data_IF_453742593540
#
_entry.id   IF_453742593540
#
_cell.length_a   1.000
_cell.length_b   1.000
_cell.length_c   1.000
_cell.angle_alpha   90.00
_cell.angle_beta   90.00
_cell.angle_gamma   90.00
#
_symmetry.space_group_name_H-M   'P 1'
#
loop_
_entity.id
_entity.type
_entity.pdbx_description
1 polymer ?
#
# COMPACT_ATOMS: atom_id res chain seq x y z
N UNK A 1 16.17 -14.26 4.59
CA UNK A 1 14.98 -14.14 5.08
C UNK A 1 14.19 -15.07 4.16
N UNK A 2 13.36 -15.88 5.13
CA UNK A 2 12.21 -16.91 4.57
C UNK A 2 11.33 -16.89 5.17
N UNK A 3 9.95 -16.52 4.59
CA UNK A 3 8.79 -16.75 5.35
C UNK A 3 8.13 -17.00 4.43
N UNK A 4 6.77 -17.87 5.60
CA UNK A 4 6.25 -19.04 4.77
C UNK A 4 5.17 -18.92 6.01
N UNK A 5 3.61 -18.88 5.44
CA UNK A 5 2.81 -18.38 6.32
C UNK A 5 1.56 -19.29 5.36
N UNK A 6 0.76 -20.27 6.42
CA UNK A 6 -0.31 -21.15 5.44
C UNK A 6 -0.88 -20.39 5.22
N UNK A 7 -2.38 -21.26 4.77
CA UNK A 7 -3.92 -20.26 4.70
C UNK A 7 -4.67 -19.92 6.01
N UNK A 8 -5.19 -19.47 6.06
CA UNK A 8 -6.34 -18.95 6.71
C UNK A 8 -6.87 -19.94 7.46
N UNK A 9 -6.77 -19.99 8.74
CA UNK A 9 -7.07 -21.51 9.68
C UNK A 9 -6.63 -21.14 11.64
N UNK A 10 -7.11 -21.56 12.01
CA UNK A 10 -7.50 -21.43 14.04
C UNK A 10 -5.71 -21.53 14.24
N UNK A 11 -5.15 -22.84 13.57
CA UNK A 11 -3.86 -22.94 14.10
C UNK A 11 -2.48 -23.08 12.61
N UNK A 12 -2.83 -21.60 11.93
CA UNK A 12 -2.16 -21.33 11.66
C UNK A 12 -0.38 -21.64 11.80
N UNK A 13 0.14 -22.36 10.73
CA UNK A 13 1.63 -22.12 10.50
C UNK A 13 2.29 -21.00 10.38
N UNK A 14 2.93 -20.22 10.85
CA UNK A 14 3.79 -19.28 10.58
C UNK A 14 5.59 -19.74 11.00
N UNK A 15 5.86 -20.11 9.89
CA UNK A 15 7.56 -19.70 9.53
C UNK A 15 8.33 -18.84 9.26
N UNK A 16 9.05 -17.89 10.31
CA UNK A 16 10.13 -16.89 10.15
C UNK A 16 11.55 -17.11 10.28
N UNK A 17 12.24 -17.17 9.24
CA UNK A 17 13.43 -17.36 9.67
C UNK A 17 14.42 -16.09 9.28
N UNK A 18 15.13 -15.40 9.91
CA UNK A 18 16.05 -14.02 9.81
C UNK A 18 17.35 -14.62 9.98
N UNK A 19 17.84 -13.98 9.02
CA UNK A 19 19.36 -14.05 8.87
C UNK A 19 20.08 -13.03 9.23
N UNK A 20 21.51 -13.19 9.77
CA UNK A 20 22.05 -11.87 9.98
C UNK A 20 22.47 -10.84 9.11
N UNK A 21 22.10 -11.55 7.50
CA UNK A 21 22.77 -10.51 6.68
C UNK A 21 21.36 -9.87 5.83
N UNK A 22 19.80 -10.39 6.39
CA UNK A 22 18.82 -9.78 5.69
C UNK A 22 18.79 -8.57 6.71
N UNK A 23 19.29 -8.06 7.86
CA UNK A 23 19.08 -6.57 8.61
C UNK A 23 20.33 -5.62 8.21
N UNK A 24 21.63 -6.20 6.66
CA UNK A 24 22.79 -4.99 6.28
C UNK A 24 22.00 -4.28 5.64
N UNK A 25 21.08 -4.41 5.28
CA UNK A 25 20.14 -4.11 3.93
C UNK A 25 18.76 -4.40 3.88
N UNK A 26 17.88 -4.16 5.28
CA UNK A 26 16.88 -4.79 5.61
C UNK A 26 15.61 -4.27 4.98
N UNK A 27 15.32 -2.65 4.80
CA UNK A 27 14.46 -1.69 3.86
C UNK A 27 14.73 -2.33 2.10
N UNK A 28 15.32 -2.85 1.51
CA UNK A 28 15.87 -3.67 0.36
C UNK A 28 15.11 -5.62 0.46
N UNK A 29 15.75 -5.77 1.77
CA UNK A 29 15.22 -7.30 2.33
C UNK A 29 13.39 -7.17 2.30
N UNK A 30 13.03 -6.55 3.28
CA UNK A 30 11.14 -6.15 2.81
C UNK A 30 10.96 -5.72 1.85
N UNK A 31 11.69 -4.86 1.38
CA UNK A 31 11.13 -4.58 -0.27
C UNK A 31 10.68 -5.76 -0.60
N UNK A 32 11.40 -6.50 -1.27
CA UNK A 32 11.03 -7.62 -1.82
C UNK A 32 9.95 -8.86 -1.04
N UNK A 33 9.43 -8.48 0.10
CA UNK A 33 8.26 -8.87 0.66
C UNK A 33 7.38 -8.21 0.19
N UNK A 34 7.14 -7.36 0.36
CA UNK A 34 6.42 -5.98 0.80
C UNK A 34 5.71 -5.93 -1.11
N UNK A 35 6.63 -5.40 -1.78
CA UNK A 35 6.51 -5.64 -3.44
C UNK A 35 5.02 -6.16 -4.13
N UNK A 36 5.47 -7.59 -4.27
CA UNK A 36 4.93 -8.73 -4.62
C UNK A 36 3.55 -8.97 -3.80
N UNK A 37 3.49 -8.64 -2.70
CA UNK A 37 1.84 -8.67 -1.11
C UNK A 37 1.58 -7.36 -1.93
N UNK A 38 1.61 -5.81 -2.27
CA UNK A 38 1.12 -5.08 -2.10
C UNK A 38 0.32 -5.19 -4.07
N UNK A 39 1.14 -5.89 -4.71
CA UNK A 39 0.77 -6.26 -6.27
C UNK A 39 -0.78 -7.29 -6.44
N UNK A 40 -0.68 -8.29 -5.34
CA UNK A 40 -1.71 -9.31 -5.36
C UNK A 40 -2.82 -8.92 -4.37
N UNK A 41 -2.18 -8.11 -3.81
CA UNK A 41 -3.60 -6.51 -3.02
C UNK A 41 -4.57 -6.18 -3.81
N UNK A 42 -3.37 -5.56 -4.63
CA UNK A 42 -4.11 -4.94 -5.94
C UNK A 42 -5.08 -5.61 -6.84
N UNK A 43 -4.63 -6.85 -6.91
CA UNK A 43 -5.52 -7.72 -8.18
C UNK A 43 -6.53 -8.23 -7.46
N UNK A 44 -6.77 -8.29 -6.12
CA UNK A 44 -8.01 -9.35 -5.12
C UNK A 44 -8.96 -8.67 -4.69
N UNK A 45 -8.56 -7.53 -4.94
CA UNK A 45 -9.67 -6.42 -4.08
C UNK A 45 -11.01 -6.98 -4.02
N UNK A 46 -11.11 -6.48 -2.32
CA UNK A 46 -12.26 -6.87 -1.60
C UNK A 46 -13.30 -5.44 -1.01
N UNK A 47 -12.09 -4.55 -0.90
CA UNK A 47 -12.56 -2.93 -0.44
C UNK A 47 -11.50 -2.10 -0.53
N UNK A 48 -12.02 -0.81 -0.24
CA UNK A 48 -10.91 0.90 -0.48
C UNK A 48 -11.22 1.16 1.17
N UNK A 49 -10.05 2.02 1.71
CA UNK A 49 -10.79 2.83 2.48
C UNK A 49 -10.92 4.24 2.56
N UNK A 50 -11.21 5.23 3.34
CA UNK A 50 -11.14 6.40 2.89
C UNK A 50 -9.67 7.03 2.80
N UNK A 51 -9.35 7.41 1.50
CA UNK A 51 -8.18 8.13 1.50
C UNK A 51 -8.35 9.63 1.47
N UNK A 52 -7.42 10.55 2.26
CA UNK A 52 -7.19 11.73 2.52
C UNK A 52 -7.03 12.20 1.15
N UNK A 53 -7.84 13.28 1.48
CA UNK A 53 -7.59 14.44 0.25
C UNK A 53 -5.70 15.04 0.07
N UNK A 54 -5.09 15.62 1.15
CA UNK A 54 -4.22 15.52 1.01
C UNK A 54 -2.91 14.84 0.31
N UNK A 55 -3.16 13.32 0.13
CA UNK A 55 -2.61 12.28 -0.42
C UNK A 55 -2.86 11.76 -1.80
N UNK A 56 -3.72 12.95 -2.34
CA UNK A 56 -4.18 12.46 -3.58
C UNK A 56 -3.61 13.67 -4.52
N UNK A 57 -3.48 13.55 -6.21
CA UNK A 57 -3.80 14.68 -6.54
C UNK A 57 -5.11 15.54 -6.82
N UNK A 58 -4.49 16.95 -7.05
CA UNK A 58 -5.72 17.56 -6.97
C UNK A 58 -7.05 17.91 -7.80
N UNK A 59 -7.02 16.91 -8.90
CA UNK A 59 -8.26 16.86 -9.52
C UNK A 59 -8.96 15.14 -9.04
N UNK A 60 -8.37 14.74 -7.90
CA UNK A 60 -8.90 13.16 -7.42
C UNK A 60 -10.09 13.33 -6.32
N UNK A 61 -9.90 14.54 -5.65
CA UNK A 61 -10.53 15.17 -4.20
C UNK A 61 -11.75 14.90 -4.76
N UNK A 62 -12.84 14.70 -3.42
CA UNK A 62 -14.64 14.20 -3.09
C UNK A 62 -14.67 15.94 -3.97
N UNK A 63 -15.93 16.32 -4.61
CA UNK A 63 -16.73 17.23 -4.74
C UNK A 63 -17.03 17.53 -2.54
N UNK A 64 -17.75 18.94 -2.67
CA UNK A 64 -18.05 19.43 -1.64
C UNK A 64 -19.68 18.31 -1.40
N UNK A 65 -20.31 18.26 -2.62
CA UNK A 65 -21.93 17.36 -2.53
C UNK A 65 -21.94 16.03 -1.83
N UNK A 66 -20.61 15.42 -2.75
CA UNK A 66 -20.10 14.00 -2.07
C UNK A 66 -19.50 13.29 -0.93
N UNK A 67 -18.53 14.90 -0.10
CA UNK A 67 -18.16 14.79 1.13
C UNK A 67 -19.75 15.57 2.14
N UNK A 68 -20.39 16.09 1.89
CA UNK A 68 -21.53 15.53 2.56
C UNK A 68 -22.73 14.51 2.30
N UNK A 69 -22.87 13.84 0.84
CA UNK A 69 -23.51 12.66 1.12
C UNK A 69 -22.53 11.52 2.07
N UNK A 70 -21.30 11.40 1.68
CA UNK A 70 -20.54 10.34 2.43
C UNK A 70 -20.74 10.63 4.10
N UNK A 71 -20.51 11.64 4.50
CA UNK A 71 -20.86 11.96 5.77
C UNK A 71 -22.11 11.46 6.28
N UNK A 72 -23.44 11.94 5.68
CA UNK A 72 -24.48 11.34 5.96
C UNK A 72 -25.00 10.07 5.70
N UNK A 73 -24.60 9.52 4.76
CA UNK A 73 -25.56 8.50 4.54
C UNK A 73 -24.20 6.99 4.47
N UNK A 74 -23.12 7.55 4.25
CA UNK A 74 -21.67 6.58 4.15
C UNK A 74 -21.74 6.45 1.87
N UNK A 75 -22.65 7.06 1.61
CA UNK A 75 -22.55 6.87 0.24
C UNK A 75 -21.26 7.62 -0.75
N UNK A 76 -20.92 6.70 -1.53
CA UNK A 76 -19.69 7.09 -1.71
C UNK A 76 -19.49 7.56 -3.73
N UNK A 77 -18.63 7.98 -3.90
CA UNK A 77 -18.97 8.38 -5.48
C UNK A 77 -17.82 7.78 -5.97
N UNK A 78 -17.82 7.95 -7.78
CA UNK A 78 -17.63 7.08 -8.61
C UNK A 78 -16.11 7.21 -8.33
N UNK A 79 -15.06 8.05 -7.85
CA UNK A 79 -13.50 7.57 -8.17
C UNK A 79 -13.41 6.74 -6.42
N UNK A 80 -14.63 6.53 -5.21
CA UNK A 80 -13.84 6.03 -4.08
C UNK A 80 -12.71 5.20 -4.38
N UNK A 81 -12.74 3.72 -4.82
CA UNK A 81 -12.01 2.87 -5.43
C UNK A 81 -10.86 3.30 -6.16
N UNK A 82 -10.89 4.45 -7.14
CA UNK A 82 -9.93 4.93 -8.31
C UNK A 82 -8.97 5.69 -6.86
N UNK A 83 -9.18 6.29 -6.01
CA UNK A 83 -8.87 7.12 -5.09
C UNK A 83 -7.55 6.03 -4.30
N UNK A 84 -8.13 5.05 -3.67
CA UNK A 84 -7.05 3.86 -3.29
C UNK A 84 -6.41 3.38 -4.29
N UNK A 85 -6.80 3.13 -5.43
CA UNK A 85 -5.85 2.48 -6.60
C UNK A 85 -4.69 3.67 -6.64
N UNK A 86 -4.57 4.54 -6.73
CA UNK A 86 -3.68 5.54 -6.65
C UNK A 86 -2.46 5.22 -5.85
N UNK A 87 -3.16 5.40 -4.31
CA UNK A 87 -2.45 5.66 -3.14
C UNK A 87 -1.33 3.78 -2.98
N UNK A 88 -2.26 2.76 -3.77
CA UNK A 88 -1.39 1.25 -4.19
C UNK A 88 -0.06 1.58 -4.92
N UNK A 89 -0.53 1.98 -6.31
CA UNK A 89 -0.14 2.49 -7.52
C UNK A 89 1.51 3.07 -6.71
N UNK A 90 1.03 4.40 -6.36
CA UNK A 90 2.59 4.54 -5.44
C UNK A 90 3.31 3.74 -4.38
N UNK A 91 2.66 3.08 -3.37
CA UNK A 91 3.14 1.94 -2.75
C UNK A 91 4.10 1.08 -3.46
N UNK A 92 3.22 0.62 -4.61
CA UNK A 92 3.97 -0.44 -5.57
C UNK A 92 5.41 -0.12 -5.94
N UNK A 93 5.21 1.26 -6.59
CA UNK A 93 6.27 1.96 -7.44
C UNK A 93 7.41 2.44 -5.99
N UNK A 94 7.46 2.73 -4.98
CA UNK A 94 8.16 3.18 -4.09
C UNK A 94 8.96 1.74 -3.71
N UNK A 95 8.42 0.51 -3.47
CA UNK A 95 8.98 -0.69 -3.03
C UNK A 95 9.78 -1.49 -4.44
N UNK A 96 8.85 -1.18 -5.51
CA UNK A 96 9.52 -1.63 -6.74
C UNK A 96 11.06 -0.69 -7.43
N UNK A 97 10.64 0.56 -6.87
CA UNK A 97 12.12 1.68 -7.27
C UNK A 97 13.28 1.09 -6.51
N UNK A 98 12.81 0.85 -4.26
CA UNK A 98 13.83 0.50 -3.91
C UNK A 98 14.62 -1.11 -3.98
N UNK A 99 13.84 -1.87 -4.98
CA UNK A 99 14.55 -3.12 -5.35
C UNK A 99 15.54 -2.92 -6.75
N UNK A 100 15.15 -1.63 -7.64
CA UNK A 100 15.63 -1.59 -8.60
C UNK A 100 17.12 -0.49 -8.28
N UNK A 101 17.15 -0.69 -7.03
CA UNK A 101 18.12 0.38 -6.51
C UNK A 101 18.22 1.68 -7.39
N UNK A 102 16.94 2.57 -7.92
CA UNK A 102 16.87 3.87 -8.42
C UNK A 102 17.38 4.61 -8.19
N UNK A 103 18.09 5.59 -9.31
CA UNK A 103 18.99 7.13 -8.56
C UNK A 103 17.94 8.23 -8.33
N UNK A 104 18.69 9.26 -8.03
CA UNK A 104 18.25 10.44 -7.41
C UNK A 104 16.96 11.01 -7.88
N UNK A 105 16.09 10.87 -9.13
CA UNK A 105 15.06 11.74 -9.95
C UNK A 105 14.00 10.57 -9.18
N UNK A 106 13.72 9.38 -8.90
CA UNK A 106 12.44 8.53 -8.42
C UNK A 106 13.03 9.11 -6.66
N UNK A 107 13.85 9.41 -6.23
CA UNK A 107 13.59 9.56 -4.49
C UNK A 107 12.26 10.37 -4.04
N UNK A 108 12.06 11.66 -4.66
CA UNK A 108 10.83 12.39 -4.29
C UNK A 108 9.33 11.35 -3.90
N UNK A 109 9.37 10.76 -5.38
CA UNK A 109 7.69 9.78 -5.59
C UNK A 109 8.14 8.42 -5.04
N UNK A 110 9.55 8.09 -4.80
CA UNK A 110 9.95 6.78 -3.53
C UNK A 110 9.33 7.35 -2.32
N UNK A 111 9.53 8.79 -1.76
CA UNK A 111 9.78 8.77 -0.23
C UNK A 111 7.89 9.41 -0.69
N UNK A 112 7.41 9.66 -0.90
CA UNK A 112 5.75 9.52 -0.92
C UNK A 112 5.28 8.32 -1.46
N UNK A 113 5.70 7.45 -1.97
CA UNK A 113 4.88 5.49 -1.65
C UNK A 113 5.63 5.67 -0.62
N UNK A 114 6.21 5.54 -0.01
CA UNK A 114 6.89 4.99 1.84
C UNK A 114 6.09 5.47 2.56
N UNK A 115 5.95 7.21 2.67
CA UNK A 115 4.91 8.10 3.32
C UNK A 115 3.58 7.44 3.36
N UNK A 116 2.78 6.88 2.14
CA UNK A 116 1.81 6.60 2.17
C UNK A 116 1.41 5.02 2.27
N UNK A 117 2.19 4.34 2.58
CA UNK A 117 2.81 2.92 2.94
C UNK A 117 2.46 2.69 4.58
N UNK A 118 3.11 3.75 4.97
CA UNK A 118 3.33 4.13 6.56
C UNK A 118 1.92 4.51 7.35
N UNK A 119 1.24 5.44 6.40
CA UNK A 119 0.04 5.94 6.75
C UNK A 119 -1.41 4.92 6.40
N UNK A 120 -1.07 4.15 5.55
CA UNK A 120 -2.26 3.39 5.45
C UNK A 120 -2.03 1.90 5.71
N UNK A 121 -0.93 1.52 6.47
CA UNK A 121 -0.73 -0.01 6.78
C UNK A 121 -1.99 -0.12 7.32
N UNK A 122 -2.68 -0.15 8.26
CA UNK A 122 -3.80 -0.52 8.86
C UNK A 122 -4.86 -0.89 7.68
N UNK A 123 -4.60 -0.25 6.50
CA UNK A 123 -5.09 -0.31 5.41
C UNK A 123 -5.15 -1.47 4.45
N UNK A 124 -4.11 -2.50 4.76
CA UNK A 124 -3.72 -3.23 3.97
C UNK A 124 -4.57 -4.66 4.22
N UNK A 125 -5.59 -4.52 3.81
CA UNK A 125 -6.53 -5.81 4.26
C UNK A 125 -7.69 -6.03 2.79
N UNK A 126 -7.20 -7.37 2.77
CA UNK A 126 -8.07 -8.03 1.64
C UNK A 126 -9.52 -8.39 2.50
#
# INVERSE_FOLDING_TARGET
MRVRIGPYRKNRAVNIEIEPHDTWNMDITLARIIHPMLIQLKETKHGSPVVAEGDLPLDMGMSEEAKVKFSKTGETDGQFHARWDWVLNEMIYAFEQKILDADEPHYGRMANGFRLFGKYYESLWD
#
